data_IF_437408284447
#
_entry.id   IF_437408284447
#
_cell.length_a   1.000
_cell.length_b   1.000
_cell.length_c   1.000
_cell.angle_alpha   90.00
_cell.angle_beta   90.00
_cell.angle_gamma   90.00
#
_symmetry.space_group_name_H-M   'P 1'
#
loop_
_entity.id
_entity.type
_entity.pdbx_description
1 polymer ?
#
# COMPACT_ATOMS: atom_id res chain seq x y z
N UNK A 1 -54.61 8.35 -16.36
CA UNK A 1 -54.37 7.18 -15.32
C UNK A 1 -53.55 7.45 -14.14
N UNK A 2 -53.57 8.68 -13.34
CA UNK A 2 -54.03 7.83 -11.89
C UNK A 2 -52.46 6.86 -11.51
N UNK A 3 -51.88 7.63 -10.37
CA UNK A 3 -52.22 7.13 -8.81
C UNK A 3 -51.04 7.94 -8.22
N UNK A 4 -51.83 8.89 -6.97
CA UNK A 4 -50.79 9.23 -6.38
C UNK A 4 -50.37 8.46 -5.25
N UNK A 5 -49.18 8.46 -4.56
CA UNK A 5 -48.31 8.31 -3.03
C UNK A 5 -48.60 9.76 -2.51
N UNK A 6 -49.32 9.66 -1.50
CA UNK A 6 -49.36 10.28 -0.44
C UNK A 6 -48.45 9.57 1.07
N UNK A 7 -47.34 10.04 1.12
CA UNK A 7 -46.36 9.95 2.70
C UNK A 7 -47.05 10.99 3.41
N UNK A 8 -47.22 10.03 4.65
CA UNK A 8 -48.03 10.74 5.96
C UNK A 8 -46.71 11.65 6.56
N UNK A 9 -47.10 12.92 7.07
CA UNK A 9 -46.59 13.78 7.98
C UNK A 9 -46.87 13.17 9.18
N UNK A 10 -45.47 12.38 10.00
CA UNK A 10 -45.61 12.47 11.23
C UNK A 10 -45.42 13.54 12.27
N UNK A 11 -46.45 14.33 13.25
CA UNK A 11 -46.71 15.51 13.49
C UNK A 11 -45.46 14.92 14.80
N UNK A 12 -44.64 15.51 15.80
CA UNK A 12 -43.68 15.52 16.81
C UNK A 12 -44.66 16.19 18.00
N UNK A 13 -46.17 15.61 18.90
CA UNK A 13 -46.23 16.08 19.75
C UNK A 13 -45.13 16.68 20.79
N UNK A 14 -45.52 17.79 21.36
CA UNK A 14 -45.15 19.02 22.41
C UNK A 14 -45.77 17.95 23.69
N UNK A 15 -44.82 17.81 24.46
CA UNK A 15 -45.05 17.12 25.43
C UNK A 15 -45.60 18.30 26.55
N UNK A 16 -46.41 18.61 27.33
CA UNK A 16 -46.72 19.82 28.25
C UNK A 16 -45.91 19.89 29.37
N UNK A 17 -45.47 20.95 29.36
CA UNK A 17 -44.56 21.34 31.12
C UNK A 17 -45.58 21.95 31.70
N UNK A 18 -45.62 21.18 32.82
CA UNK A 18 -46.25 21.51 33.77
C UNK A 18 -46.40 23.24 34.48
N UNK A 19 -47.79 23.45 34.75
CA UNK A 19 -47.80 24.68 35.63
C UNK A 19 -47.20 24.65 37.13
N UNK A 20 -46.55 25.68 37.39
CA UNK A 20 -45.68 25.70 38.64
C UNK A 20 -46.19 26.94 39.21
N UNK A 21 -46.81 25.92 40.64
CA UNK A 21 -47.60 26.89 41.58
C UNK A 21 -46.57 27.95 42.22
N UNK A 22 -46.78 29.08 42.13
CA UNK A 22 -46.22 30.38 43.05
C UNK A 22 -46.67 30.49 44.03
N UNK A 23 -46.29 30.55 45.02
CA UNK A 23 -46.21 30.74 46.95
C UNK A 23 -45.51 31.84 46.42
N UNK A 24 -45.96 33.27 47.22
CA UNK A 24 -45.45 34.27 48.07
C UNK A 24 -45.05 34.18 49.28
N UNK A 25 -43.70 34.40 49.79
CA UNK A 25 -44.38 35.54 51.53
C UNK A 25 -42.60 35.40 51.47
N UNK A 26 -41.67 36.65 51.74
CA UNK A 26 -41.22 37.13 52.76
C UNK A 26 -40.54 36.40 53.81
N UNK A 27 -38.71 36.75 54.10
CA UNK A 27 -37.83 36.51 55.02
C UNK A 27 -36.65 36.83 54.98
N UNK A 28 -36.84 38.81 55.52
CA UNK A 28 -35.95 39.54 55.85
C UNK A 28 -35.02 38.74 56.85
N UNK A 29 -33.60 38.44 56.84
CA UNK A 29 -32.81 37.81 57.46
C UNK A 29 -31.61 38.78 57.20
N UNK A 30 -31.42 39.50 57.76
CA UNK A 30 -30.07 40.31 57.84
C UNK A 30 -28.65 39.75 57.24
N UNK A 31 -27.79 40.37 56.72
CA UNK A 31 -25.98 40.93 56.13
C UNK A 31 -25.53 39.96 57.46
N UNK A 32 -24.94 38.94 57.27
CA UNK A 32 -23.37 38.96 57.55
C UNK A 32 -22.57 39.53 56.42
N UNK A 33 -21.53 40.09 56.79
CA UNK A 33 -20.57 40.84 55.48
C UNK A 33 -19.40 39.71 56.18
N UNK A 34 -18.54 39.58 54.95
CA UNK A 34 -17.51 39.02 54.88
C UNK A 34 -17.06 37.74 54.34
N UNK A 35 -17.79 36.61 53.62
CA UNK A 35 -17.56 35.27 53.16
C UNK A 35 -17.46 35.48 51.43
N UNK A 36 -17.62 36.39 51.16
CA UNK A 36 -18.19 36.66 49.50
C UNK A 36 -16.17 36.08 48.79
N UNK A 37 -15.45 36.18 49.35
CA UNK A 37 -14.62 36.09 48.38
C UNK A 37 -13.79 35.10 48.81
N UNK A 38 -14.32 34.07 49.42
CA UNK A 38 -13.55 32.35 49.29
C UNK A 38 -14.18 32.05 48.39
N UNK A 39 -15.30 31.93 48.14
CA UNK A 39 -16.60 30.90 47.15
C UNK A 39 -15.85 31.28 45.60
N UNK A 40 -15.72 32.66 45.61
CA UNK A 40 -14.90 32.62 44.04
C UNK A 40 -13.71 32.34 43.69
N UNK A 41 -12.88 32.47 44.80
CA UNK A 41 -11.83 31.33 44.90
C UNK A 41 -11.68 29.88 44.61
N UNK A 42 -12.23 29.27 45.03
CA UNK A 42 -12.70 27.72 45.02
C UNK A 42 -13.51 27.63 43.79
N UNK A 43 -14.64 28.35 43.34
CA UNK A 43 -14.59 28.39 41.57
C UNK A 43 -13.74 28.68 40.65
N UNK A 44 -12.50 29.52 40.81
CA UNK A 44 -11.75 29.48 39.99
C UNK A 44 -10.81 28.44 39.73
N UNK A 45 -10.66 27.99 41.09
CA UNK A 45 -9.62 26.98 41.31
C UNK A 45 -10.51 25.56 40.35
N UNK A 46 -11.42 25.46 40.67
CA UNK A 46 -12.25 24.45 40.14
C UNK A 46 -12.52 24.09 38.47
N UNK A 47 -12.97 25.44 38.23
CA UNK A 47 -12.74 26.02 36.71
C UNK A 47 -11.20 25.41 36.04
N UNK A 48 -10.07 26.28 36.58
CA UNK A 48 -8.64 25.95 36.17
C UNK A 48 -8.73 24.28 36.41
N UNK A 49 -8.80 23.52 37.18
CA UNK A 49 -8.48 21.86 37.22
C UNK A 49 -9.32 21.67 36.47
N UNK A 50 -10.86 22.05 35.95
CA UNK A 50 -11.29 20.91 34.76
C UNK A 50 -10.58 21.60 33.33
N UNK A 51 -10.23 22.63 33.35
CA UNK A 51 -10.02 23.17 31.78
C UNK A 51 -8.26 22.58 31.86
N UNK A 52 -7.94 22.60 32.72
CA UNK A 52 -6.17 21.38 32.68
C UNK A 52 -6.69 20.50 32.14
N UNK A 53 -7.62 19.71 32.30
CA UNK A 53 -7.93 18.46 32.70
C UNK A 53 -8.39 17.87 31.34
N UNK A 54 -8.96 18.99 30.88
CA UNK A 54 -9.87 18.34 29.27
C UNK A 54 -8.34 18.82 28.36
N UNK A 55 -7.62 19.63 28.71
CA UNK A 55 -5.87 19.73 27.75
C UNK A 55 -5.59 18.96 27.90
N UNK A 56 -5.10 18.13 29.03
CA UNK A 56 -4.14 17.17 29.17
C UNK A 56 -4.57 15.83 28.72
N UNK A 57 -6.06 15.42 28.67
CA UNK A 57 -6.91 14.27 27.94
C UNK A 57 -6.76 14.81 26.39
N UNK A 58 -6.67 15.88 25.61
CA UNK A 58 -6.78 16.11 24.27
C UNK A 58 -5.37 16.09 24.11
N UNK A 59 -4.13 16.11 24.85
CA UNK A 59 -2.58 16.57 24.27
C UNK A 59 -2.33 15.04 24.19
N UNK A 60 -2.76 13.93 25.39
CA UNK A 60 -2.85 12.55 25.46
C UNK A 60 -3.07 12.00 24.10
N UNK A 61 -4.57 12.25 23.72
CA UNK A 61 -5.38 11.82 22.49
C UNK A 61 -4.28 12.16 20.98
N UNK A 62 -4.01 13.63 21.31
CA UNK A 62 -2.72 13.68 20.11
C UNK A 62 -1.94 13.12 19.94
N UNK A 63 -0.40 13.34 21.04
CA UNK A 63 0.88 12.09 20.89
C UNK A 63 0.15 10.73 20.94
N UNK A 64 -1.07 10.00 21.67
CA UNK A 64 -1.20 8.63 21.13
C UNK A 64 -1.54 8.53 19.16
N UNK A 65 -1.87 9.85 18.72
CA UNK A 65 -2.58 9.59 17.65
C UNK A 65 -0.66 9.90 16.96
N UNK A 66 -0.43 10.45 16.85
CA UNK A 66 1.38 11.08 16.05
C UNK A 66 2.14 9.60 16.61
N UNK A 67 2.20 9.01 17.71
CA UNK A 67 2.50 7.82 17.99
C UNK A 67 2.19 6.93 16.54
N UNK A 68 1.01 6.81 16.58
CA UNK A 68 0.60 5.26 15.54
C UNK A 68 0.60 5.72 14.62
N UNK A 69 0.50 7.16 14.05
CA UNK A 69 0.80 7.42 12.71
C UNK A 69 2.43 7.26 12.48
N UNK A 70 2.86 7.52 13.07
CA UNK A 70 5.00 7.20 13.38
C UNK A 70 4.96 5.95 12.86
N UNK A 71 4.46 5.31 14.15
CA UNK A 71 4.61 4.10 13.52
C UNK A 71 4.15 2.85 12.40
N UNK A 72 2.34 3.46 12.00
CA UNK A 72 2.20 3.25 10.78
C UNK A 72 3.14 3.40 9.68
N UNK A 73 3.36 4.75 9.77
CA UNK A 73 4.88 4.99 8.43
C UNK A 73 6.09 4.53 8.54
N UNK A 74 6.43 4.08 9.66
CA UNK A 74 7.31 3.37 10.17
C UNK A 74 7.53 2.05 9.35
N UNK A 75 6.68 1.35 9.66
CA UNK A 75 6.34 -0.21 9.22
C UNK A 75 6.26 -0.29 7.90
N UNK A 76 5.16 0.92 7.12
CA UNK A 76 4.90 0.79 5.78
C UNK A 76 6.52 0.97 5.22
N UNK A 77 7.26 1.69 5.75
CA UNK A 77 8.73 2.27 4.83
C UNK A 77 9.59 0.58 5.27
N UNK A 78 9.43 0.07 6.34
CA UNK A 78 9.96 -1.40 6.42
C UNK A 78 9.36 -2.57 5.48
N UNK A 79 8.29 -2.40 5.29
CA UNK A 79 7.06 -3.39 4.41
C UNK A 79 7.88 -3.30 3.07
N UNK A 80 7.84 -1.82 2.62
CA UNK A 80 8.39 -1.35 1.82
C UNK A 80 9.58 -1.82 1.45
N UNK A 81 10.62 -1.54 2.07
CA UNK A 81 12.53 -2.21 1.97
C UNK A 81 12.11 -4.08 2.05
N UNK A 82 11.53 -4.36 2.56
CA UNK A 82 10.98 -5.73 2.81
C UNK A 82 11.01 -6.36 1.22
N UNK A 83 9.45 -6.09 0.88
CA UNK A 83 9.14 -6.41 -0.46
C UNK A 83 10.51 -6.03 -1.43
N UNK A 84 10.82 -4.77 -1.79
CA UNK A 84 11.90 -4.69 -2.67
C UNK A 84 13.03 -5.30 -2.24
N UNK A 85 13.50 -5.63 -1.33
CA UNK A 85 14.89 -6.69 -1.03
C UNK A 85 14.62 -8.06 -1.06
N UNK A 86 13.18 -8.90 -0.91
CA UNK A 86 12.97 -10.73 -1.30
C UNK A 86 12.83 -10.51 -2.71
N UNK A 87 12.09 -9.44 -3.30
CA UNK A 87 12.25 -9.64 -4.41
C UNK A 87 13.43 -9.53 -5.28
N UNK A 88 14.72 -9.43 -4.95
CA UNK A 88 16.08 -8.97 -5.49
C UNK A 88 16.41 -11.09 -5.57
N UNK A 89 16.20 -11.62 -4.02
CA UNK A 89 16.68 -12.70 -3.69
C UNK A 89 16.22 -14.01 -4.12
N UNK A 90 14.81 -13.60 -4.68
CA UNK A 90 14.25 -15.16 -5.08
C UNK A 90 12.81 -15.72 -5.14
N UNK A 91 12.13 -14.98 -6.28
CA UNK A 91 11.17 -15.95 -7.27
C UNK A 91 11.58 -16.51 -7.93
N UNK A 92 11.56 -18.06 -7.96
CA UNK A 92 11.92 -18.64 -9.24
C UNK A 92 11.21 -18.17 -9.93
N UNK A 93 12.04 -17.29 -11.19
CA UNK A 93 11.02 -17.22 -12.29
C UNK A 93 12.23 -15.71 -12.92
N UNK A 94 11.55 -14.76 -13.56
CA UNK A 94 12.05 -13.49 -14.31
C UNK A 94 12.71 -12.71 -13.54
N UNK A 95 13.88 -12.26 -13.46
CA UNK A 95 14.00 -10.86 -12.66
C UNK A 95 13.04 -9.63 -12.79
N UNK A 96 12.33 -8.94 -11.94
CA UNK A 96 11.61 -7.82 -12.32
C UNK A 96 10.19 -8.57 -12.14
N UNK A 97 9.86 -9.62 -12.09
CA UNK A 97 8.57 -10.28 -11.70
C UNK A 97 8.34 -10.16 -9.74
N UNK A 98 7.18 -9.57 -9.91
CA UNK A 98 6.55 -9.45 -8.48
C UNK A 98 6.08 -10.86 -7.88
N UNK A 99 6.26 -11.14 -6.44
CA UNK A 99 5.15 -12.43 -6.03
C UNK A 99 3.99 -11.77 -5.96
N UNK A 100 3.43 -12.34 -6.17
CA UNK A 100 1.62 -12.59 -6.03
C UNK A 100 1.70 -12.14 -4.49
N UNK A 101 0.65 -11.00 -4.41
CA UNK A 101 -0.40 -10.88 -3.03
C UNK A 101 -1.26 -12.12 -2.20
N UNK A 102 -0.77 -12.46 -0.93
CA UNK A 102 -1.47 -13.73 -0.45
C UNK A 102 -2.79 -13.20 -0.54
N UNK A 103 -3.59 -14.26 -1.05
CA UNK A 103 -5.31 -14.05 -1.18
C UNK A 103 -5.68 -15.08 -0.26
N UNK A 104 -5.07 -15.77 0.46
CA UNK A 104 -6.11 -17.02 1.02
C UNK A 104 -5.26 -16.63 2.43
N UNK A 105 -4.64 -16.08 2.79
CA UNK A 105 -4.27 -15.58 4.43
C UNK A 105 -3.66 -16.73 5.02
N UNK A 106 -2.35 -17.53 4.12
CA UNK A 106 -2.01 -18.60 4.52
C UNK A 106 -0.59 -18.38 4.68
N UNK A 107 0.10 -17.05 4.45
CA UNK A 107 1.32 -15.67 4.55
C UNK A 107 2.21 -15.98 3.62
N UNK A 108 2.04 -17.15 2.51
CA UNK A 108 2.72 -17.24 1.39
C UNK A 108 2.30 -16.70 0.09
N UNK A 109 2.50 -16.60 -1.60
CA UNK A 109 2.39 -16.18 -2.16
C UNK A 109 1.90 -16.85 -3.20
N UNK A 110 0.67 -16.68 -3.24
CA UNK A 110 -0.50 -17.29 -4.33
C UNK A 110 0.45 -17.59 -5.81
N UNK A 111 -0.56 -18.46 -6.51
CA UNK A 111 -0.37 -18.00 -7.57
C UNK A 111 -1.48 -17.91 -8.70
N UNK A 112 -0.67 -17.18 -9.35
CA UNK A 112 -0.96 -16.52 -10.27
C UNK A 112 -1.91 -15.38 -9.76
N UNK A 113 -2.00 -13.58 -10.20
CA UNK A 113 -2.97 -13.11 -9.53
C UNK A 113 -3.58 -12.02 -11.12
N UNK A 114 -3.32 -13.11 -12.02
CA UNK A 114 -3.98 -12.77 -13.61
C UNK A 114 -4.77 -13.74 -14.16
N UNK A 115 -5.55 -13.37 -14.98
CA UNK A 115 -6.17 -14.11 -16.14
C UNK A 115 -5.81 -14.48 -17.35
N UNK A 116 -5.05 -15.85 -17.07
CA UNK A 116 -4.24 -16.19 -18.58
C UNK A 116 -5.24 -16.21 -19.96
N UNK A 117 -6.45 -16.46 -20.12
CA UNK A 117 -7.02 -16.53 -21.32
C UNK A 117 -7.63 -15.22 -21.52
N UNK A 118 -7.74 -13.73 -21.00
CA UNK A 118 -8.12 -12.89 -21.68
C UNK A 118 -6.78 -11.79 -22.15
N UNK A 119 -6.89 -11.34 -23.45
CA UNK A 119 -5.93 -10.39 -24.14
C UNK A 119 -5.29 -9.64 -23.00
N UNK A 120 -6.00 -9.04 -22.00
CA UNK A 120 -5.58 -7.77 -21.32
C UNK A 120 -5.47 -8.40 -19.81
N UNK A 121 -5.37 -9.77 -19.68
CA UNK A 121 -4.70 -10.40 -18.56
C UNK A 121 -5.68 -9.99 -16.89
N UNK A 122 -6.82 -9.35 -17.14
CA UNK A 122 -7.96 -9.04 -16.39
C UNK A 122 -8.82 -9.22 -17.39
N UNK A 123 -9.97 -9.63 -16.21
CA UNK A 123 -10.06 -9.81 -14.82
C UNK A 123 -9.11 -10.80 -14.67
N UNK A 124 -8.57 -10.60 -13.03
CA UNK A 124 -7.30 -11.36 -12.23
C UNK A 124 -8.35 -12.69 -12.35
N UNK A 125 -7.03 -13.97 -12.68
CA UNK A 125 -7.89 -14.99 -12.31
C UNK A 125 -8.39 -14.92 -11.19
N UNK A 126 -9.77 -15.61 -10.90
CA UNK A 126 -10.96 -15.85 -9.43
C UNK A 126 -10.10 -16.53 -8.80
N UNK A 127 -9.92 -15.70 -7.67
CA UNK A 127 -9.74 -16.14 -6.41
C UNK A 127 -11.10 -16.17 -5.88
N UNK A 128 -12.19 -16.12 -6.24
CA UNK A 128 -13.58 -16.74 -5.41
C UNK A 128 -15.08 -17.31 -6.28
N UNK A 129 -15.06 -18.36 -5.20
CA UNK A 129 -16.09 -19.36 -5.00
C UNK A 129 -16.15 -20.09 -6.07
N UNK A 130 -15.83 -20.51 -7.08
CA UNK A 130 -16.26 -21.61 -8.21
C UNK A 130 -16.75 -21.25 -8.56
N UNK A 131 -17.50 -20.26 -9.04
CA UNK A 131 -18.95 -19.46 -9.58
C UNK A 131 -18.11 -18.47 -9.89
N UNK A 132 -18.04 -18.40 -11.35
CA UNK A 132 -17.80 -17.33 -12.55
C UNK A 132 -16.63 -16.28 -12.21
N UNK A 133 -14.97 -16.11 -12.60
CA UNK A 133 -15.11 -14.57 -13.18
C UNK A 133 -15.55 -13.57 -12.80
N UNK A 134 -15.37 -12.99 -11.20
CA UNK A 134 -15.93 -11.46 -11.33
C UNK A 134 -14.70 -10.77 -12.31
N UNK A 135 -15.45 -9.75 -13.23
CA UNK A 135 -14.45 -9.06 -14.22
C UNK A 135 -13.68 -8.33 -13.51
N UNK A 136 -13.62 -8.29 -12.02
CA UNK A 136 -13.05 -6.52 -11.58
C UNK A 136 -11.75 -6.86 -10.82
N UNK A 137 -11.30 -8.07 -10.59
CA UNK A 137 -9.83 -8.09 -9.87
C UNK A 137 -8.62 -7.78 -9.93
N UNK A 138 -8.12 -6.53 -9.34
CA UNK A 138 -6.79 -6.09 -8.76
C UNK A 138 -5.80 -6.85 -8.39
N UNK A 139 -4.30 -7.09 -8.85
CA UNK A 139 -3.92 -8.18 -8.24
C UNK A 139 -3.67 -7.38 -6.45
N UNK A 140 -4.32 -7.23 -6.11
CA UNK A 140 -4.30 -7.39 -4.65
C UNK A 140 -4.41 -7.97 -3.48
N UNK A 141 -3.37 -8.42 -2.18
CA UNK A 141 -4.22 -9.05 -1.26
C UNK A 141 -3.22 -8.84 -0.07
N UNK A 142 -3.02 -9.57 0.76
CA UNK A 142 -1.92 -8.99 2.07
C UNK A 142 -0.94 -9.74 1.64
N UNK A 143 0.31 -9.12 2.27
CA UNK A 143 1.65 -9.21 2.33
C UNK A 143 2.36 -10.62 2.57
N UNK A 144 2.62 -11.25 1.96
CA UNK A 144 2.71 -12.70 1.93
C UNK A 144 3.92 -12.63 3.20
N UNK A 145 3.69 -13.11 4.11
CA UNK A 145 4.81 -12.35 5.42
C UNK A 145 5.90 -13.88 5.82
N UNK A 146 5.38 -14.82 5.27
CA UNK A 146 6.11 -15.99 5.36
C UNK A 146 7.42 -16.68 4.38
N UNK A 147 7.10 -15.60 3.35
CA UNK A 147 7.69 -16.03 1.80
C UNK A 147 8.90 -14.96 2.48
N UNK A 148 8.21 -14.16 2.43
CA UNK A 148 9.31 -12.82 3.03
C UNK A 148 10.03 -13.05 3.58
N UNK A 149 9.77 -14.22 4.59
CA UNK A 149 10.69 -14.34 5.91
C UNK A 149 10.80 -12.82 6.81
N UNK A 150 9.67 -12.96 7.29
CA UNK A 150 9.09 -11.46 8.25
C UNK A 150 9.86 -11.78 9.44
N UNK A 151 9.85 -13.36 9.62
CA UNK A 151 9.77 -13.61 11.22
C UNK A 151 9.20 -13.39 12.06
N UNK A 152 7.85 -12.91 11.78
CA UNK A 152 6.93 -12.62 12.53
C UNK A 152 5.60 -14.03 12.20
N UNK A 153 5.59 -14.98 12.91
CA UNK A 153 4.04 -15.45 13.29
C UNK A 153 2.82 -14.44 13.23
N UNK A 154 1.87 -14.62 12.32
CA UNK A 154 1.03 -13.33 12.01
C UNK A 154 -0.18 -14.32 12.43
N UNK A 155 -0.96 -13.99 13.78
CA UNK A 155 -2.24 -14.72 13.93
C UNK A 155 -3.45 -13.40 13.17
N UNK A 156 -4.39 -14.48 12.96
CA UNK A 156 -5.82 -13.64 11.84
C UNK A 156 -6.29 -12.55 12.94
N UNK A 157 -5.24 -12.18 14.24
CA UNK A 157 -6.11 -10.79 14.94
C UNK A 157 -5.82 -9.46 14.16
N UNK A 158 -4.51 -9.85 13.91
CA UNK A 158 -3.61 -8.71 13.24
C UNK A 158 -4.81 -7.80 12.06
N UNK A 159 -5.72 -8.86 11.53
CA UNK A 159 -6.35 -8.09 10.58
C UNK A 159 -7.36 -7.61 11.59
N UNK A 160 -8.39 -7.51 12.44
CA UNK A 160 -9.17 -6.49 13.53
C UNK A 160 -8.35 -5.41 13.49
N UNK A 161 -7.12 -5.84 14.06
CA UNK A 161 -6.26 -4.71 14.54
C UNK A 161 -5.98 -4.10 13.30
N UNK A 162 -6.09 -3.92 11.91
CA UNK A 162 -5.49 -3.59 10.79
C UNK A 162 -4.40 -3.21 10.53
N UNK A 163 -3.02 -4.58 11.50
CA UNK A 163 -2.25 -4.23 11.53
C UNK A 163 -1.20 -4.89 10.32
N UNK A 164 -1.47 -5.45 9.51
CA UNK A 164 -1.30 -6.20 8.66
C UNK A 164 -1.85 -5.33 6.90
N UNK A 165 -0.13 -5.28 6.07
CA UNK A 165 -0.28 -4.51 5.05
C UNK A 165 -0.75 -5.27 4.15
N UNK A 166 -2.19 -4.93 3.54
CA UNK A 166 -2.29 -4.81 1.66
C UNK A 166 -1.27 -4.52 0.82
N UNK A 167 -1.05 -5.72 -0.21
CA UNK A 167 -0.19 -5.15 -1.24
C UNK A 167 -1.06 -5.28 -2.33
N UNK A 168 -0.38 -4.32 -2.99
CA UNK A 168 -0.87 -4.28 -4.57
C UNK A 168 -0.39 -4.60 -5.69
N UNK A 169 -0.26 -4.70 -6.52
CA UNK A 169 0.58 -5.14 -7.83
C UNK A 169 0.26 -4.73 -9.06
N UNK A 170 1.02 -3.86 -9.80
CA UNK A 170 0.79 -3.33 -11.19
C UNK A 170 0.32 -5.02 -11.70
N UNK A 171 -0.39 -5.00 -12.49
CA UNK A 171 -1.19 -5.92 -14.06
C UNK A 171 0.41 -6.31 -14.84
N UNK A 172 1.01 -5.38 -14.91
CA UNK A 172 2.59 -5.51 -15.60
C UNK A 172 3.49 -5.98 -15.41
N UNK A 173 3.17 -6.45 -13.68
CA UNK A 173 4.22 -7.24 -13.16
C UNK A 173 4.17 -8.13 -12.63
N UNK A 174 3.54 -8.82 -12.75
CA UNK A 174 2.82 -10.41 -12.32
C UNK A 174 2.77 -11.38 -14.15
N UNK A 175 2.92 -12.50 -13.73
CA UNK A 175 3.23 -13.72 -14.30
C UNK A 175 1.59 -14.00 -14.87
N UNK A 176 1.39 -13.24 -16.00
CA UNK A 176 0.41 -13.72 -16.83
C UNK A 176 0.60 -14.28 -18.53
N UNK A 177 0.53 -15.59 -18.76
CA UNK A 177 0.70 -16.13 -20.15
C UNK A 177 -0.05 -14.71 -20.66
N UNK A 178 1.06 -14.28 -21.50
CA UNK A 178 0.69 -13.20 -22.47
C UNK A 178 1.48 -11.61 -21.97
N UNK A 179 1.61 -11.64 -20.90
CA UNK A 179 2.70 -10.26 -20.88
C UNK A 179 4.26 -10.78 -21.13
N UNK A 180 4.61 -10.02 -22.38
CA UNK A 180 6.40 -10.10 -22.81
C UNK A 180 6.99 -9.74 -22.25
N UNK A 181 8.45 -10.77 -22.43
CA UNK A 181 9.35 -10.50 -21.33
C UNK A 181 9.39 -8.78 -20.91
N UNK A 182 10.27 -8.48 -19.26
CA UNK A 182 10.56 -7.29 -19.66
C UNK A 182 11.39 -6.31 -19.98
N UNK A 183 10.81 -6.01 -20.82
CA UNK A 183 11.63 -4.37 -21.85
C UNK A 183 11.24 -3.00 -20.79
N UNK A 184 11.76 -2.57 -19.79
CA UNK A 184 11.45 -1.49 -19.00
C UNK A 184 10.77 0.02 -20.09
N UNK A 185 11.47 -0.19 -21.29
CA UNK A 185 10.90 0.92 -21.94
C UNK A 185 9.52 0.50 -22.81
N UNK A 186 9.18 -0.88 -23.25
CA UNK A 186 8.07 -1.01 -23.78
C UNK A 186 6.91 -1.22 -22.85
N UNK A 187 7.38 -1.42 -21.62
CA UNK A 187 6.60 -1.81 -20.01
C UNK A 187 6.25 -0.34 -19.41
N UNK A 188 7.25 1.17 -19.92
CA UNK A 188 6.84 2.20 -19.07
C UNK A 188 6.24 2.93 -20.36
N UNK A 189 6.69 2.68 -21.52
CA UNK A 189 5.62 3.51 -23.03
C UNK A 189 4.08 2.69 -23.19
N UNK A 190 4.20 1.78 -23.72
CA UNK A 190 2.74 0.65 -24.40
C UNK A 190 2.61 -0.21 -22.92
N UNK A 191 2.07 -0.24 -21.58
CA UNK A 191 2.18 -1.40 -21.05
C UNK A 191 0.91 -2.06 -21.73
N UNK A 192 1.10 -3.76 -21.26
CA UNK A 192 -0.11 -3.91 -21.60
C UNK A 192 -1.26 -3.99 -20.86
N UNK A 193 -0.90 -3.30 -19.68
CA UNK A 193 -2.10 -2.98 -18.45
C UNK A 193 -2.18 -1.94 -18.31
N UNK A 194 -2.77 -1.18 -17.94
CA UNK A 194 -3.21 0.18 -17.13
C UNK A 194 -2.58 0.22 -15.91
N UNK A 195 -1.54 1.32 -15.64
CA UNK A 195 -0.39 1.40 -14.45
C UNK A 195 -1.53 1.40 -13.46
N UNK A 196 -0.98 1.31 -12.25
CA UNK A 196 -1.71 1.75 -10.79
C UNK A 196 -1.82 3.61 -11.02
N UNK A 197 -2.89 3.78 -10.15
CA UNK A 197 -2.53 5.43 -10.28
C UNK A 197 -2.59 5.80 -8.37
N UNK A 198 -1.95 6.83 -8.20
CA UNK A 198 -1.83 7.32 -7.00
C UNK A 198 -2.44 8.98 -7.08
N UNK A 199 -3.25 8.94 -6.00
CA UNK A 199 -4.04 10.49 -5.90
C UNK A 199 -4.24 11.03 -4.52
N UNK A 200 -4.05 12.74 -4.45
CA UNK A 200 -4.36 13.20 -3.32
C UNK A 200 -5.38 13.30 -2.66
N UNK A 201 -5.41 13.86 -1.68
CA UNK A 201 -6.80 14.03 -0.79
C UNK A 201 -8.12 14.47 -1.46
N UNK A 202 -7.68 15.09 -2.75
CA UNK A 202 -8.47 16.16 -3.78
C UNK A 202 -8.66 15.34 -5.04
N UNK A 203 -8.16 14.63 -5.19
CA UNK A 203 -8.12 13.47 -6.26
C UNK A 203 -7.47 14.34 -7.48
N UNK A 204 -6.38 14.81 -7.04
CA UNK A 204 -4.80 15.31 -8.09
C UNK A 204 -4.12 14.49 -8.12
N UNK A 205 -3.73 14.07 -9.54
CA UNK A 205 -2.68 13.09 -10.07
C UNK A 205 -1.68 13.55 -8.87
N UNK A 206 -1.44 12.12 -8.62
CA UNK A 206 0.43 12.14 -7.96
C UNK A 206 1.54 11.45 -8.95
N UNK A 207 0.86 10.16 -9.33
CA UNK A 207 1.57 9.31 -9.93
C UNK A 207 0.69 8.31 -10.63
N UNK A 208 0.77 8.11 -11.98
CA UNK A 208 -0.31 7.12 -12.68
C UNK A 208 0.78 6.14 -13.42
N UNK A 209 1.91 5.88 -13.01
CA UNK A 209 2.72 4.91 -13.10
C UNK A 209 3.52 4.58 -11.70
N UNK A 210 2.30 3.51 -11.17
CA UNK A 210 2.56 2.80 -9.75
C UNK A 210 2.85 1.73 -9.82
N UNK A 211 4.15 0.72 -10.17
CA UNK A 211 4.09 -0.60 -9.33
C UNK A 211 3.34 -1.26 -8.92
N UNK A 212 3.74 -0.53 -7.41
CA UNK A 212 3.22 -1.67 -6.13
C UNK A 212 2.95 -0.38 -5.71
N UNK A 213 1.51 -0.89 -4.43
CA UNK A 213 1.28 -0.10 -3.45
C UNK A 213 0.70 -0.63 -1.98
N UNK A 214 1.41 -0.65 -1.28
CA UNK A 214 1.33 -0.88 0.84
C UNK A 214 0.15 -0.28 1.06
N UNK A 215 -0.79 -0.72 1.12
CA UNK A 215 -1.56 0.07 2.37
C UNK A 215 -1.64 -0.50 3.76
N UNK A 216 -1.62 -0.14 4.75
CA UNK A 216 -2.28 -0.29 6.03
C UNK A 216 -3.31 0.77 6.60
N UNK A 217 -3.64 -0.05 7.21
CA UNK A 217 -5.35 0.63 7.39
C UNK A 217 -5.21 1.47 8.35
N UNK A 218 -5.94 2.20 8.87
CA UNK A 218 -5.96 3.12 9.94
C UNK A 218 -6.92 1.98 11.14
N UNK A 219 -7.32 2.57 12.11
CA UNK A 219 -8.85 2.11 13.43
C UNK A 219 -9.87 2.41 12.26
N UNK A 220 -10.50 0.63 12.36
CA UNK A 220 -11.90 0.70 11.97
C UNK A 220 -12.98 2.01 12.16
N UNK A 221 -13.48 2.54 10.87
CA UNK A 221 -14.19 3.57 10.56
C UNK A 221 -15.64 3.55 10.57
N UNK A 222 -16.17 4.31 10.77
CA UNK A 222 -18.21 3.95 10.93
C UNK A 222 -18.27 2.45 11.53
N UNK A 223 -18.94 1.89 9.93
CA UNK A 223 -19.57 0.67 10.46
C UNK A 223 -18.58 -0.83 9.89
N UNK A 224 -17.47 -0.36 9.60
CA UNK A 224 -16.40 -1.49 9.36
C UNK A 224 -16.19 -2.62 10.13
N UNK A 225 -16.48 -3.68 9.91
CA UNK A 225 -16.40 -4.66 11.22
C UNK A 225 -14.94 -5.15 10.17
N UNK A 226 -14.14 -5.46 10.69
CA UNK A 226 -12.68 -6.28 10.61
C UNK A 226 -13.11 -7.46 10.96
N UNK A 227 -12.83 -9.23 10.71
CA UNK A 227 -13.40 -10.06 11.02
C UNK A 227 -12.22 -10.87 10.49
N UNK A 228 -11.83 -12.09 12.05
CA UNK A 228 -10.41 -13.24 11.69
C UNK A 228 -10.70 -13.80 10.33
N UNK A 229 -9.70 -13.87 9.81
CA UNK A 229 -10.07 -14.71 8.35
C UNK A 229 -9.06 -15.76 8.77
N UNK A 230 -9.89 -17.13 9.07
CA UNK A 230 -8.92 -18.43 8.98
C UNK A 230 -8.26 -18.57 7.67
N UNK A 231 -7.32 -19.30 8.28
CA UNK A 231 -6.02 -19.68 7.54
C UNK A 231 -6.71 -20.37 6.09
N UNK A 232 -6.42 -20.01 4.96
CA UNK A 232 -6.91 -20.79 3.77
C UNK A 232 -7.85 -20.14 3.04
N UNK A 233 -8.88 -19.04 3.93
CA UNK A 233 -10.11 -18.46 3.52
C UNK A 233 -9.62 -17.58 2.49
N UNK A 234 -10.34 -17.47 1.16
CA UNK A 234 -10.20 -16.51 0.29
C UNK A 234 -10.76 -15.21 0.71
N UNK A 235 -9.85 -13.85 0.66
CA UNK A 235 -9.90 -12.57 0.56
C UNK A 235 -11.05 -11.66 -0.18
N UNK A 236 -12.54 -12.19 0.09
CA UNK A 236 -13.43 -11.65 -1.03
C UNK A 236 -13.31 -9.84 -0.65
N UNK A 237 -13.91 -9.28 -1.99
CA UNK A 237 -13.73 -7.66 -2.41
C UNK A 237 -15.01 -7.35 -1.01
N UNK A 238 -15.81 -7.72 -0.57
CA UNK A 238 -16.48 -7.45 0.73
C UNK A 238 -15.56 -7.76 1.76
N UNK A 239 -14.90 -8.60 2.03
CA UNK A 239 -13.57 -8.28 3.18
C UNK A 239 -12.92 -7.08 3.24
N UNK A 240 -12.34 -6.78 1.50
CA UNK A 240 -11.70 -5.91 1.76
C UNK A 240 -12.51 -4.19 1.77
N UNK A 241 -13.62 -4.50 1.27
CA UNK A 241 -14.71 -3.17 1.98
C UNK A 241 -14.71 -2.93 3.40
N UNK A 242 -14.69 -3.86 4.00
CA UNK A 242 -14.80 -3.62 5.38
C UNK A 242 -13.04 -3.84 6.23
N UNK A 243 -12.04 -3.63 5.19
CA UNK A 243 -10.52 -3.86 5.67
C UNK A 243 -10.07 -2.44 5.47
N UNK A 244 -10.11 -1.63 4.26
CA UNK A 244 -9.69 -0.76 3.61
C UNK A 244 -10.80 0.62 3.92
N UNK A 245 -10.47 1.72 3.70
CA UNK A 245 -10.95 2.93 3.65
C UNK A 245 -11.69 2.97 2.34
N UNK A 246 -12.60 4.54 2.35
CA UNK A 246 -13.14 4.85 0.98
C UNK A 246 -12.91 6.04 1.30
N UNK A 247 -12.40 6.42 0.50
CA UNK A 247 -12.39 8.55 0.15
C UNK A 247 -13.26 8.65 -0.87
N UNK A 248 -15.00 8.68 -0.38
CA UNK A 248 -15.98 9.30 -1.42
C UNK A 248 -15.51 10.74 -2.19
N UNK A 249 -15.87 10.01 -3.70
CA UNK A 249 -15.38 11.12 -4.93
C UNK A 249 -13.77 11.06 -5.74
N UNK A 250 -13.51 10.31 -4.57
CA UNK A 250 -12.07 10.68 -5.02
C UNK A 250 -11.18 9.27 -5.34
N UNK A 251 -11.15 8.13 -4.36
CA UNK A 251 -10.84 6.74 -4.99
C UNK A 251 -11.49 5.77 -3.64
N UNK A 252 -11.52 4.30 -4.10
CA UNK A 252 -11.89 3.40 -3.60
C UNK A 252 -11.04 2.52 -3.66
N UNK A 253 -10.00 1.97 -2.46
CA UNK A 253 -9.15 1.48 -2.47
C UNK A 253 -9.27 -0.20 -2.93
N UNK A 254 -11.00 -0.13 -3.06
CA UNK A 254 -11.38 -2.10 -3.55
C UNK A 254 -11.90 -1.87 -4.84
N UNK A 255 -11.73 -0.62 -5.18
CA UNK A 255 -12.10 -0.92 -6.94
C UNK A 255 -11.39 -1.30 -8.07
N UNK A 256 -12.35 -1.27 -9.26
CA UNK A 256 -11.38 -2.11 -10.15
C UNK A 256 -10.21 -0.76 -10.81
N UNK A 257 -10.60 0.22 -10.80
CA UNK A 257 -9.79 1.26 -11.53
C UNK A 257 -8.49 1.74 -11.08
N UNK A 258 -7.71 1.14 -10.35
CA UNK A 258 -6.52 0.61 -9.78
C UNK A 258 -5.79 2.64 -9.36
N UNK A 259 -6.83 3.22 -9.13
CA UNK A 259 -6.47 4.32 -7.91
C UNK A 259 -6.46 4.29 -6.57
N UNK A 260 -5.57 4.61 -6.29
CA UNK A 260 -5.66 4.61 -4.73
C UNK A 260 -4.94 5.98 -4.01
N UNK A 261 -5.60 6.56 -2.56
CA UNK A 261 -5.36 7.88 -2.36
C UNK A 261 -4.54 8.21 -1.39
N UNK A 262 -3.53 8.84 -1.32
CA UNK A 262 -2.30 9.30 -0.29
C UNK A 262 -3.17 10.66 0.13
N UNK A 263 -4.03 10.38 1.58
CA UNK A 263 -4.49 11.54 1.97
C UNK A 263 -3.95 11.77 3.29
N UNK A 264 -3.59 10.57 4.15
CA UNK A 264 -3.78 10.60 5.68
C UNK A 264 -4.86 10.75 6.28
N UNK A 265 -5.26 11.42 7.67
CA UNK A 265 -6.31 11.24 8.01
C UNK A 265 -7.23 12.91 7.57
N UNK A 266 -8.55 11.99 7.38
CA UNK A 266 -9.72 13.07 6.29
C UNK A 266 -10.44 13.07 7.15
N UNK A 267 -11.16 14.33 7.71
CA UNK A 267 -12.20 14.38 8.30
C UNK A 267 -13.30 15.02 7.55
N UNK A 268 -14.74 14.60 8.20
CA UNK A 268 -16.00 15.40 7.27
C UNK A 268 -16.36 17.00 7.71
N UNK A 269 -17.05 17.66 7.46
CA UNK A 269 -17.58 18.83 7.80
C UNK A 269 -18.30 19.21 9.69
N UNK A 270 -18.29 18.23 10.13
CA UNK A 270 -18.65 17.79 11.33
C UNK A 270 -17.30 16.93 12.35
N UNK A 271 -16.33 17.18 11.80
CA UNK A 271 -15.28 16.58 12.05
C UNK A 271 -14.91 15.22 12.69
N UNK A 272 -16.07 14.39 11.54
CA UNK A 272 -15.54 13.03 11.89
C UNK A 272 -14.58 12.22 11.18
N UNK A 273 -13.57 11.81 11.34
CA UNK A 273 -13.04 10.75 10.50
C UNK A 273 -13.36 10.38 9.37
N UNK A 274 -13.19 10.35 7.99
CA UNK A 274 -14.00 9.53 7.05
C UNK A 274 -12.99 8.79 6.38
N UNK A 275 -11.92 9.09 6.68
CA UNK A 275 -10.28 8.22 6.10
C UNK A 275 -9.37 8.33 6.76
N UNK A 276 -8.59 7.00 7.10
CA UNK A 276 -7.37 7.08 7.96
C UNK A 276 -6.76 5.80 7.28
N UNK A 277 -6.42 5.56 6.41
CA UNK A 277 -5.37 4.39 5.42
C UNK A 277 -4.55 5.07 5.02
N UNK A 278 -2.92 4.61 5.56
CA UNK A 278 -1.73 4.92 4.79
C UNK A 278 -1.52 4.43 4.15
N UNK A 279 -0.57 4.81 2.92
CA UNK A 279 -0.05 3.92 1.87
C UNK A 279 1.66 4.75 1.57
N UNK A 280 2.45 3.72 1.39
CA UNK A 280 3.47 4.48 0.41
C UNK A 280 3.61 2.65 -0.89
N UNK A 281 3.82 3.82 -1.76
CA UNK A 281 3.92 3.24 -3.19
C UNK A 281 5.43 3.08 -4.14
N UNK A 282 5.82 2.32 -4.77
CA UNK A 282 6.62 1.98 -5.95
C UNK A 282 6.50 2.35 -7.00
N UNK A 283 7.00 3.46 -7.72
CA UNK A 283 6.65 3.79 -8.84
C UNK A 283 7.47 2.75 -10.25
N UNK A 284 6.43 2.94 -11.34
CA UNK A 284 7.12 1.48 -12.31
C UNK A 284 8.73 2.40 -12.64
N UNK A 285 9.35 3.28 -12.67
CA UNK A 285 10.66 3.55 -12.69
C UNK A 285 11.55 3.57 -11.82
N UNK A 286 11.05 3.42 -10.56
CA UNK A 286 11.78 3.17 -9.35
C UNK A 286 11.79 1.76 -8.92
N UNK A 287 11.01 0.99 -9.46
CA UNK A 287 10.77 -0.50 -9.50
C UNK A 287 11.92 -0.93 -10.47
N UNK A 288 11.80 -0.68 -12.09
CA UNK A 288 12.60 -1.06 -13.15
C UNK A 288 13.85 -0.44 -12.63
N UNK A 289 14.48 0.39 -12.08
CA UNK A 289 15.65 0.77 -11.89
C UNK A 289 16.17 -0.43 -11.09
N UNK A 290 15.72 -0.70 -9.54
CA UNK A 290 16.25 -1.73 -8.66
C UNK A 290 16.65 -3.35 -9.39
N UNK A 291 15.16 -3.34 -10.58
CA UNK A 291 15.71 -4.16 -11.29
C UNK A 291 17.03 -4.23 -12.08
N UNK A 292 17.08 -3.26 -12.50
CA UNK A 292 18.02 -3.12 -13.69
C UNK A 292 19.38 -3.69 -12.98
N UNK A 293 19.63 -2.63 -11.55
CA UNK A 293 20.82 -2.77 -10.64
C UNK A 293 21.10 -4.22 -10.02
N UNK A 294 19.81 -5.05 -10.12
CA UNK A 294 19.97 -6.47 -9.70
C UNK A 294 20.58 -7.20 -11.30
N UNK A 295 20.60 -7.08 -12.17
CA UNK A 295 20.78 -7.64 -13.50
C UNK A 295 22.16 -7.11 -13.70
N UNK A 296 22.94 -5.67 -13.64
CA UNK A 296 24.15 -5.48 -13.58
C UNK A 296 25.21 -6.30 -12.51
N UNK A 297 24.53 -6.68 -11.43
CA UNK A 297 25.00 -7.57 -10.08
C UNK A 297 25.14 -8.91 -10.67
N UNK A 298 24.42 -9.41 -11.21
CA UNK A 298 23.73 -10.75 -11.58
C UNK A 298 24.86 -11.11 -12.41
N UNK A 299 25.09 -10.37 -13.32
CA UNK A 299 25.89 -10.23 -14.47
C UNK A 299 27.59 -10.06 -14.38
N UNK A 300 27.72 -9.55 -13.21
CA UNK A 300 28.86 -9.20 -12.60
C UNK A 300 29.63 -10.26 -12.12
N UNK A 301 28.80 -10.77 -11.08
CA UNK A 301 29.03 -12.19 -10.51
C UNK A 301 29.25 -13.06 -11.11
N UNK A 302 28.75 -13.57 -12.96
CA UNK A 302 28.54 -14.02 -13.33
C UNK A 302 30.09 -13.93 -13.73
N UNK A 303 30.50 -12.55 -14.24
CA UNK A 303 31.53 -11.97 -14.82
C UNK A 303 33.22 -13.02 -14.09
N UNK A 304 33.33 -12.17 -12.56
CA UNK A 304 33.97 -12.25 -11.30
C UNK A 304 34.23 -14.00 -11.91
N UNK A 305 33.21 -14.83 -11.39
CA UNK A 305 33.10 -16.13 -11.37
C UNK A 305 33.99 -16.40 -12.70
N UNK A 306 33.65 -16.38 -14.13
CA UNK A 306 34.17 -16.23 -15.13
C UNK A 306 36.09 -16.64 -15.44
N UNK A 307 36.37 -15.23 -14.40
CA UNK A 307 37.77 -14.52 -14.33
C UNK A 307 38.65 -15.56 -13.01
N UNK A 308 37.85 -16.41 -11.49
CA UNK A 308 38.49 -16.65 -10.91
C UNK A 308 38.97 -18.10 -10.74
N UNK A 309 38.24 -18.96 -12.09
CA UNK A 309 38.85 -20.15 -12.26
C UNK A 309 39.75 -20.11 -13.86
N UNK A 310 40.72 -20.08 -13.45
CA UNK A 310 41.88 -20.70 -14.42
C UNK A 310 41.57 -20.11 -15.66
N UNK A 311 41.91 -18.27 -16.45
CA UNK A 311 41.01 -18.10 -17.91
C UNK A 311 41.03 -19.17 -18.57
N UNK A 312 39.98 -19.86 -18.46
CA UNK A 312 39.55 -20.44 -19.77
C UNK A 312 39.22 -19.31 -20.96
N UNK A 313 40.17 -19.97 -22.24
CA UNK A 313 40.48 -19.64 -23.33
C UNK A 313 39.31 -19.09 -24.19
N UNK A 314 38.28 -19.38 -23.55
CA UNK A 314 36.75 -19.27 -24.06
C UNK A 314 36.17 -18.26 -22.74
N UNK A 315 35.54 -17.27 -22.63
CA UNK A 315 34.91 -16.54 -21.71
C UNK A 315 33.77 -17.99 -21.57
N UNK A 316 33.05 -17.98 -20.52
CA UNK A 316 31.70 -18.64 -20.12
C UNK A 316 30.72 -17.75 -20.99
N UNK A 317 29.71 -18.73 -21.50
CA UNK A 317 28.83 -17.61 -22.69
C UNK A 317 27.83 -16.79 -22.22
N UNK A 318 28.39 -15.56 -21.43
CA UNK A 318 27.68 -14.30 -21.29
C UNK A 318 27.04 -14.12 -22.63
N UNK A 319 25.95 -14.75 -23.55
CA UNK A 319 25.81 -14.23 -24.51
C UNK A 319 24.38 -14.53 -24.48
N UNK A 320 23.73 -15.01 -26.08
CA UNK A 320 22.06 -14.96 -26.16
C UNK A 320 21.78 -16.47 -25.20
N UNK A 321 22.74 -17.36 -24.78
CA UNK A 321 22.11 -18.55 -24.37
C UNK A 321 22.17 -18.58 -22.75
N UNK A 322 23.23 -17.37 -22.24
CA UNK A 322 22.79 -16.98 -20.74
C UNK A 322 21.92 -16.28 -20.45
N UNK A 323 22.06 -15.60 -21.47
CA UNK A 323 20.42 -14.36 -21.34
C UNK A 323 18.76 -15.31 -21.19
N UNK A 324 18.79 -15.88 -22.31
CA UNK A 324 17.94 -17.02 -22.81
C UNK A 324 17.32 -17.68 -20.93
N UNK A 325 18.42 -18.10 -20.59
CA UNK A 325 18.83 -19.38 -19.54
C UNK A 325 17.77 -18.32 -18.39
N UNK A 326 18.44 -17.42 -18.00
CA UNK A 326 18.16 -16.13 -17.02
C UNK A 326 16.68 -15.45 -17.73
N UNK A 327 16.40 -15.82 -18.11
CA UNK A 327 15.10 -15.09 -19.19
C UNK A 327 15.44 -13.41 -19.29
N UNK A 328 16.60 -12.67 -19.60
CA UNK A 328 16.94 -11.95 -19.94
C UNK A 328 17.30 -11.25 -21.48
N UNK A 329 16.57 -11.66 -22.48
CA UNK A 329 16.37 -11.55 -24.33
C UNK A 329 16.42 -9.98 -24.64
N UNK A 330 16.22 -9.30 -23.59
CA UNK A 330 15.65 -7.75 -23.87
C UNK A 330 17.18 -7.50 -23.55
N UNK A 331 18.35 -7.41 -23.87
CA UNK A 331 19.65 -6.79 -23.68
C UNK A 331 20.15 -7.26 -24.96
N UNK A 332 20.25 -6.33 -26.20
CA UNK A 332 20.58 -6.45 -27.38
C UNK A 332 21.68 -5.82 -27.82
N UNK A 333 22.47 -5.13 -27.26
CA UNK A 333 24.01 -4.85 -27.09
C UNK A 333 24.70 -5.03 -26.33
N UNK A 334 25.54 -6.13 -26.13
CA UNK A 334 26.35 -7.14 -25.33
C UNK A 334 27.85 -6.78 -25.86
N UNK A 335 28.57 -5.81 -25.35
CA UNK A 335 30.06 -6.28 -25.53
C UNK A 335 31.11 -6.36 -24.77
N UNK A 336 31.97 -7.55 -24.68
CA UNK A 336 33.38 -7.59 -23.76
C UNK A 336 34.27 -7.19 -24.79
N UNK A 337 35.35 -6.58 -24.26
CA UNK A 337 36.34 -6.02 -24.95
C UNK A 337 37.53 -6.16 -23.90
N UNK A 338 38.49 -7.03 -23.79
CA UNK A 338 39.41 -7.21 -22.52
C UNK A 338 39.11 -7.57 -21.45
N UNK A 339 39.05 -6.04 -20.47
CA UNK A 339 38.41 -6.36 -18.88
C UNK A 339 37.32 -5.87 -18.91
N UNK A 340 36.38 -5.43 -20.16
CA UNK A 340 35.51 -4.67 -19.82
C UNK A 340 34.18 -5.46 -20.20
N UNK A 341 33.04 -5.05 -20.01
CA UNK A 341 31.90 -6.04 -19.80
C UNK A 341 31.19 -4.40 -20.39
N UNK A 342 30.50 -4.43 -21.36
CA UNK A 342 29.63 -3.40 -21.56
C UNK A 342 28.31 -3.98 -22.10
N UNK A 343 27.11 -3.64 -20.92
CA UNK A 343 25.99 -3.65 -21.46
C UNK A 343 25.10 -2.29 -21.92
N UNK A 344 24.73 -2.57 -23.31
CA UNK A 344 23.94 -1.49 -23.39
C UNK A 344 22.43 -1.63 -24.00
N UNK A 345 22.04 -1.39 -23.52
CA UNK A 345 20.35 -1.62 -23.48
C UNK A 345 19.87 -0.72 -24.59
N UNK A 346 19.64 -1.22 -25.74
CA UNK A 346 19.26 -0.27 -27.34
C UNK A 346 18.53 0.72 -27.01
N UNK A 347 17.23 0.45 -26.06
CA UNK A 347 16.41 1.15 -25.90
C UNK A 347 16.59 2.89 -25.14
N UNK A 348 17.01 2.69 -24.13
CA UNK A 348 17.16 3.56 -23.19
C UNK A 348 18.75 4.19 -23.57
N UNK A 349 19.33 3.66 -24.13
CA UNK A 349 20.58 3.94 -24.26
C UNK A 349 21.65 3.85 -23.59
N UNK A 350 21.00 3.91 -21.80
CA UNK A 350 21.76 3.42 -20.54
C UNK A 350 22.79 2.38 -21.12
N UNK A 351 23.71 2.92 -20.99
CA UNK A 351 25.06 1.82 -20.54
C UNK A 351 25.75 1.80 -19.19
N UNK A 352 25.90 0.11 -19.30
CA UNK A 352 26.58 -0.66 -17.59
C UNK A 352 27.85 -0.58 -18.24
N UNK A 353 28.66 -0.10 -17.17
CA UNK A 353 30.28 -0.88 -17.82
C UNK A 353 30.66 -1.32 -16.76
N UNK A 354 31.14 -2.68 -16.78
CA UNK A 354 31.87 -3.64 -15.54
C UNK A 354 33.41 -3.62 -16.08
N UNK A 355 34.01 -3.00 -15.30
CA UNK A 355 35.38 -2.92 -15.91
C UNK A 355 36.25 -3.70 -14.81
N UNK A 356 37.56 -4.91 -15.11
CA UNK A 356 37.93 -5.59 -14.21
C UNK A 356 39.04 -4.20 -13.82
N UNK A 357 39.25 -3.97 -12.86
CA UNK A 357 40.66 -3.24 -11.84
C UNK A 357 41.09 -4.40 -10.94
N UNK A 358 42.15 -5.08 -11.60
CA UNK A 358 42.62 -6.53 -10.52
C UNK A 358 41.89 -7.77 -10.06
N UNK A 359 41.73 -7.60 -9.09
CA UNK A 359 40.65 -8.93 -9.24
C UNK A 359 39.34 -8.70 -8.40
N UNK A 360 38.93 -7.33 -8.88
CA UNK A 360 37.33 -6.47 -8.54
C UNK A 360 37.03 -6.14 -9.58
N UNK A 361 36.12 -6.29 -9.96
CA UNK A 361 34.61 -5.32 -11.43
C UNK A 361 34.40 -4.09 -10.47
N UNK A 362 34.72 -3.10 -11.22
CA UNK A 362 34.35 -1.81 -11.14
C UNK A 362 33.25 -1.43 -12.00
N UNK A 363 32.10 -0.85 -11.09
CA UNK A 363 30.41 -0.99 -12.35
C UNK A 363 30.45 0.65 -12.04
N UNK A 364 30.41 1.08 -13.66
CA UNK A 364 29.97 2.51 -13.83
C UNK A 364 28.52 2.21 -14.97
N UNK A 365 27.92 3.60 -14.94
CA UNK A 365 26.66 3.82 -15.55
C UNK A 365 26.46 5.02 -16.22
N UNK A 366 26.73 5.24 -17.20
CA UNK A 366 25.85 6.31 -18.02
C UNK A 366 25.16 6.18 -18.82
N UNK A 367 24.19 7.36 -19.00
CA UNK A 367 22.43 7.50 -19.31
C UNK A 367 21.56 7.31 -18.23
N UNK A 368 20.14 7.70 -18.53
CA UNK A 368 19.18 7.37 -17.88
C UNK A 368 18.18 6.11 -17.99
N UNK A 369 17.77 5.70 -17.64
CA UNK A 369 16.78 4.66 -17.13
C UNK A 369 16.05 4.58 -16.03
#
# INVERSE_FOLDING_TARGET
MISSGKGVGGAIQAQDLGVLKRHPSCGLLRRGRAQQGGVLLVVAVLLAVITASVLVATLRDAIKRNRQTTQTVQQLASDKALVLNALMIGVVGRPGLLMTPDRTFNGNTDQNCLQAGTASGLPARNVWNGVAADPGVLCIGWLPWRDLQSGVAIDGNVIVQGLLTVIVISGNLVDATGVPRLNSDAMLATPPHKWLTVVDAKGGLVSNQVAIVLIRPGKPLGSQRRVVQPDGTPLTRPMLATYLDRLPGVADHTDMSGRFTIAGEVTDSTGQVIFNDQLVYVTAQEWMTLVLTRVAAEIRLAADLAYTTAYPTAMPPVGAAWFQANGWDGVTNYSATGDQITLRFARCGGTWTIQRQGSAGVVSHQGGC
#
